data_IF_055914056056
#
_entry.id   IF_055914056056
#
_cell.length_a   1.000
_cell.length_b   1.000
_cell.length_c   1.000
_cell.angle_alpha   90.00
_cell.angle_beta   90.00
_cell.angle_gamma   90.00
#
_symmetry.space_group_name_H-M   'P 1'
#
loop_
_entity.id
_entity.type
_entity.pdbx_description
1 polymer ?
#
# COMPACT_ATOMS: atom_id res chain seq x y z
N UNK A 1 4.38 16.82 -23.44
CA UNK A 1 4.03 18.39 -23.03
C UNK A 1 3.17 18.32 -21.34
N UNK A 2 4.15 18.76 -20.66
CA UNK A 2 3.67 18.75 -19.34
C UNK A 2 2.20 20.00 -19.32
N UNK A 3 1.19 19.54 -18.48
CA UNK A 3 0.12 20.02 -18.30
C UNK A 3 0.77 20.99 -17.38
N UNK A 4 0.02 22.51 -17.72
CA UNK A 4 -0.24 23.59 -16.86
C UNK A 4 -1.21 23.64 -15.63
N UNK A 5 -0.82 23.76 -14.91
CA UNK A 5 -1.79 23.75 -13.73
C UNK A 5 -1.82 25.07 -12.98
N UNK A 6 -2.69 26.05 -13.41
CA UNK A 6 -3.32 26.77 -12.47
C UNK A 6 -3.95 26.54 -11.08
N UNK A 7 -3.71 27.15 -10.56
CA UNK A 7 -4.90 27.59 -8.58
C UNK A 7 -5.68 26.96 -9.04
N UNK A 8 -6.78 27.63 -10.34
CA UNK A 8 -8.07 27.14 -10.83
C UNK A 8 -8.25 25.68 -11.43
N UNK A 9 -7.18 25.04 -11.94
CA UNK A 9 -7.63 24.00 -12.58
C UNK A 9 -6.78 22.88 -11.24
N UNK A 10 -5.93 23.38 -10.72
CA UNK A 10 -5.89 22.43 -9.45
C UNK A 10 -6.95 22.10 -8.64
N UNK A 11 -8.01 23.51 -8.24
CA UNK A 11 -9.32 23.43 -7.64
C UNK A 11 -10.04 22.77 -8.08
N UNK A 12 -10.51 23.00 -9.84
CA UNK A 12 -11.20 22.23 -10.40
C UNK A 12 -11.26 20.42 -10.22
N UNK A 13 -9.61 19.96 -10.51
CA UNK A 13 -9.63 18.49 -10.41
C UNK A 13 -9.55 18.23 -8.84
N UNK A 14 -9.22 18.76 -8.65
CA UNK A 14 -9.03 18.48 -6.71
C UNK A 14 -10.83 18.03 -6.32
N UNK A 15 -11.54 18.61 -6.68
CA UNK A 15 -12.88 18.50 -6.81
C UNK A 15 -13.46 17.49 -7.28
N UNK A 16 -13.40 16.91 -8.79
CA UNK A 16 -13.57 15.80 -9.31
C UNK A 16 -13.06 14.61 -8.83
N UNK A 17 -11.68 14.48 -8.23
CA UNK A 17 -10.76 13.32 -8.18
C UNK A 17 -11.44 13.27 -6.42
N UNK A 18 -12.47 14.45 -5.63
CA UNK A 18 -12.71 14.04 -4.41
C UNK A 18 -14.43 13.62 -4.71
N UNK A 19 -14.96 13.62 -5.96
CA UNK A 19 -16.42 13.45 -5.88
C UNK A 19 -16.22 11.58 -6.45
N UNK A 20 -14.98 11.35 -6.88
CA UNK A 20 -14.69 10.00 -7.44
C UNK A 20 -14.48 9.15 -6.46
N UNK A 21 -13.35 9.59 -5.63
CA UNK A 21 -13.20 9.28 -4.30
C UNK A 21 -14.79 8.56 -3.53
N UNK A 22 -15.78 10.13 -3.40
CA UNK A 22 -16.89 9.37 -2.04
C UNK A 22 -18.02 8.54 -3.28
N UNK A 23 -17.82 8.41 -4.42
CA UNK A 23 -18.24 7.60 -5.59
C UNK A 23 -18.09 6.15 -5.26
N UNK A 24 -16.88 5.75 -4.86
CA UNK A 24 -16.27 4.81 -3.90
C UNK A 24 -15.30 4.37 -5.62
N UNK A 25 -15.29 4.74 -6.69
CA UNK A 25 -14.21 4.48 -7.54
C UNK A 25 -12.79 4.74 -7.32
N UNK A 26 -12.19 4.27 -5.90
CA UNK A 26 -11.18 4.18 -5.48
C UNK A 26 -11.33 2.69 -4.76
N UNK A 27 -10.34 1.70 -4.97
CA UNK A 27 -10.70 0.56 -4.63
C UNK A 27 -9.02 0.35 -3.60
N UNK A 28 -8.27 0.99 -4.31
CA UNK A 28 -7.13 0.82 -3.49
C UNK A 28 -6.40 2.29 -3.40
N UNK A 29 -5.60 2.36 -3.99
CA UNK A 29 -4.59 3.71 -3.16
C UNK A 29 -4.79 4.90 -4.80
N UNK A 30 -5.81 4.72 -5.68
CA UNK A 30 -5.69 5.48 -7.27
C UNK A 30 -6.93 5.24 -7.70
N UNK A 31 -7.44 5.78 -8.38
CA UNK A 31 -9.09 6.12 -8.97
C UNK A 31 -8.48 4.97 -9.70
N UNK A 32 -10.02 4.56 -10.01
CA UNK A 32 -10.06 3.51 -11.08
C UNK A 32 -9.90 4.45 -12.62
N UNK A 33 -9.66 3.54 -13.86
CA UNK A 33 -9.00 3.81 -15.01
C UNK A 33 -10.41 4.69 -15.64
N UNK A 34 -11.60 3.79 -15.16
CA UNK A 34 -13.10 4.88 -15.79
C UNK A 34 -13.46 6.09 -14.61
N UNK A 35 -12.85 5.99 -13.69
CA UNK A 35 -12.89 7.34 -12.97
C UNK A 35 -11.57 8.51 -13.35
N UNK A 36 -10.85 8.21 -14.22
CA UNK A 36 -9.89 8.95 -14.72
C UNK A 36 -10.05 9.35 -15.92
N UNK A 37 -10.77 8.66 -16.93
CA UNK A 37 -11.84 9.03 -17.79
C UNK A 37 -12.67 9.80 -17.71
N UNK A 38 -13.52 9.82 -16.66
CA UNK A 38 -14.20 10.63 -16.17
C UNK A 38 -13.88 11.77 -15.92
N UNK A 39 -12.87 11.96 -14.99
CA UNK A 39 -12.44 12.93 -14.70
C UNK A 39 -11.95 14.24 -15.76
N UNK A 40 -10.98 12.72 -16.87
CA UNK A 40 -10.50 13.99 -18.18
C UNK A 40 -11.79 14.39 -18.42
N UNK A 41 -12.87 13.82 -19.09
CA UNK A 41 -14.08 14.51 -19.53
C UNK A 41 -14.65 15.74 -18.89
N UNK A 42 -14.98 15.18 -17.44
CA UNK A 42 -15.66 16.61 -16.78
C UNK A 42 -14.84 17.67 -16.69
N UNK A 43 -13.48 17.51 -16.82
CA UNK A 43 -12.38 18.43 -16.54
C UNK A 43 -11.98 18.92 -18.27
N UNK A 44 -12.24 18.61 -19.14
CA UNK A 44 -12.28 19.07 -20.57
C UNK A 44 -13.83 19.96 -20.32
N UNK A 45 -14.53 19.45 -20.15
CA UNK A 45 -16.03 20.19 -19.96
C UNK A 45 -15.89 21.62 -19.04
N UNK A 46 -14.91 21.78 -18.15
CA UNK A 46 -14.81 22.84 -17.50
C UNK A 46 -13.99 23.79 -17.74
N UNK A 47 -13.22 23.15 -18.39
CA UNK A 47 -11.80 23.96 -18.54
C UNK A 47 -11.34 24.33 -20.31
N UNK A 48 -11.99 23.17 -20.70
CA UNK A 48 -11.74 23.13 -22.67
C UNK A 48 -10.24 22.22 -22.53
N UNK A 49 -9.61 21.94 -21.47
CA UNK A 49 -8.11 21.58 -21.88
C UNK A 49 -8.65 20.20 -21.88
N UNK A 50 -7.69 19.20 -22.63
CA UNK A 50 -7.90 17.98 -22.57
C UNK A 50 -6.71 17.55 -21.85
N UNK A 51 -6.71 16.38 -20.97
CA UNK A 51 -5.71 15.96 -19.83
C UNK A 51 -5.77 14.59 -20.10
N UNK A 52 -4.47 13.85 -20.97
CA UNK A 52 -4.17 12.73 -20.75
C UNK A 52 -4.22 12.28 -19.35
N UNK A 53 -4.66 10.87 -19.61
CA UNK A 53 -4.89 9.73 -18.34
C UNK A 53 -3.67 9.97 -17.11
N UNK A 54 -1.78 9.70 -18.03
CA UNK A 54 -1.08 10.10 -17.25
C UNK A 54 -0.71 11.10 -16.71
N UNK A 55 -1.22 12.77 -17.00
CA UNK A 55 -1.15 13.73 -16.49
C UNK A 55 -2.23 13.46 -15.35
N UNK A 56 -3.30 12.98 -15.48
CA UNK A 56 -4.01 13.26 -14.13
C UNK A 56 -3.27 12.36 -13.27
N UNK A 57 -2.79 11.52 -13.12
CA UNK A 57 -2.07 10.33 -12.35
C UNK A 57 -0.69 11.13 -11.72
N UNK A 58 -0.10 11.37 -12.66
CA UNK A 58 0.87 12.72 -12.27
C UNK A 58 0.70 13.33 -11.12
N UNK A 59 -0.69 14.04 -11.56
CA UNK A 59 -1.09 15.33 -10.83
C UNK A 59 -1.62 15.00 -9.44
N UNK A 60 -2.38 13.53 -9.59
CA UNK A 60 -2.27 12.84 -8.31
C UNK A 60 -1.60 12.12 -7.31
N UNK A 61 -0.60 11.81 -7.71
CA UNK A 61 0.70 11.09 -6.91
C UNK A 61 1.39 12.25 -6.32
N UNK A 62 1.49 13.74 -6.89
CA UNK A 62 2.28 15.00 -6.52
C UNK A 62 0.99 15.51 -5.03
N UNK A 63 -0.10 15.47 -5.36
CA UNK A 63 -1.20 15.71 -4.81
C UNK A 63 -0.62 15.58 -3.07
N UNK A 64 -0.68 13.75 -3.14
CA UNK A 64 -0.84 12.33 -1.93
C UNK A 64 0.44 13.19 -1.45
N UNK A 65 2.31 13.11 -2.17
CA UNK A 65 2.88 13.81 -1.68
C UNK A 65 2.89 15.40 -0.92
N UNK A 66 2.33 15.99 -1.45
CA UNK A 66 1.99 17.22 -0.57
C UNK A 66 0.94 17.09 0.29
N UNK A 67 -0.02 16.18 0.52
CA UNK A 67 -1.20 16.38 1.57
C UNK A 67 -0.45 15.26 2.80
N UNK A 68 0.62 14.34 2.41
CA UNK A 68 1.62 13.83 3.13
C UNK A 68 2.54 14.57 4.10
N UNK A 69 3.45 15.55 3.07
CA UNK A 69 4.32 16.95 3.91
C UNK A 69 3.08 17.74 5.02
N UNK A 70 1.78 18.12 4.33
CA UNK A 70 1.26 18.47 5.37
C UNK A 70 1.02 17.77 6.58
N UNK A 71 0.29 17.06 6.32
CA UNK A 71 -0.11 15.93 7.66
C UNK A 71 0.70 15.54 8.73
N UNK A 72 2.23 15.57 8.34
CA UNK A 72 3.50 15.11 9.11
C UNK A 72 3.94 16.39 9.79
N UNK A 73 3.63 17.43 8.56
CA UNK A 73 4.07 19.56 9.31
C UNK A 73 2.75 19.79 10.72
N UNK A 74 1.37 19.32 10.32
CA UNK A 74 0.55 19.28 11.47
C UNK A 74 0.99 18.48 12.74
N UNK A 75 1.28 17.15 12.43
CA UNK A 75 1.49 16.67 13.70
C UNK A 75 2.35 16.83 14.25
N UNK A 76 3.26 17.11 13.56
CA UNK A 76 4.71 18.31 14.35
C UNK A 76 4.62 18.90 15.49
N UNK A 77 3.30 19.61 15.47
CA UNK A 77 2.92 20.34 15.81
C UNK A 77 1.20 20.16 16.88
N UNK A 78 1.98 19.45 18.05
CA UNK A 78 1.57 19.08 18.99
C UNK A 78 1.15 20.54 20.08
N UNK A 79 -0.36 20.87 19.39
CA UNK A 79 -1.22 21.83 20.38
C UNK A 79 -1.21 23.43 19.76
N UNK A 80 -2.35 23.39 18.72
CA UNK A 80 -3.27 24.74 18.60
C UNK A 80 -2.60 25.45 17.80
N UNK A 81 -1.84 25.73 17.10
CA UNK A 81 -1.27 26.56 16.27
C UNK A 81 -1.14 26.82 15.06
N UNK A 82 -2.56 25.89 14.24
CA UNK A 82 -3.11 26.50 12.77
C UNK A 82 -4.04 27.48 12.63
N UNK A 83 -3.62 28.53 13.07
CA UNK A 83 -4.62 29.87 12.62
C UNK A 83 -4.78 29.78 10.91
N UNK A 84 -6.35 29.26 10.77
CA UNK A 84 -6.77 29.93 9.14
C UNK A 84 -5.85 28.84 8.02
N UNK A 85 -5.25 28.02 8.90
CA UNK A 85 -4.95 27.17 7.31
C UNK A 85 -3.78 27.34 7.04
N UNK A 86 -2.89 28.46 7.67
CA UNK A 86 -1.93 28.69 7.67
C UNK A 86 -0.43 28.78 9.59
N UNK A 87 0.86 27.94 9.02
CA UNK A 87 1.54 28.00 10.35
C UNK A 87 1.92 29.08 10.22
N UNK A 88 1.75 29.82 11.15
CA UNK A 88 2.59 31.02 11.98
C UNK A 88 3.57 30.65 12.62
N UNK A 89 4.53 30.34 12.80
CA UNK A 89 5.66 29.53 13.51
C UNK A 89 6.96 30.78 12.94
N UNK A 90 7.50 31.05 13.67
CA UNK A 90 8.85 31.46 14.03
C UNK A 90 9.79 30.58 12.92
N UNK A 91 11.15 31.78 12.81
CA UNK A 91 11.97 31.27 11.69
C UNK A 91 12.78 30.14 11.68
N UNK A 92 12.65 29.97 13.12
CA UNK A 92 13.37 29.13 13.73
C UNK A 92 12.93 27.67 14.09
N UNK A 93 11.41 27.49 13.96
CA UNK A 93 10.73 25.94 13.98
C UNK A 93 10.70 26.26 12.35
N UNK A 94 10.39 26.68 11.48
CA UNK A 94 10.95 26.47 10.03
C UNK A 94 12.16 25.70 9.45
N UNK A 95 13.09 26.37 10.40
CA UNK A 95 14.60 26.08 10.02
C UNK A 95 14.11 24.29 10.49
N UNK A 96 14.17 23.80 12.00
CA UNK A 96 14.09 22.48 12.15
C UNK A 96 12.95 21.52 11.42
N UNK A 97 11.57 22.27 10.79
CA UNK A 97 10.48 21.17 10.11
C UNK A 97 11.32 21.09 8.64
N UNK A 98 12.11 22.34 7.94
CA UNK A 98 13.11 21.85 6.98
C UNK A 98 13.84 20.90 6.84
N UNK A 99 14.29 20.70 8.42
CA UNK A 99 15.56 19.39 8.35
C UNK A 99 14.83 18.14 8.56
N UNK A 100 13.48 18.06 9.11
CA UNK A 100 12.65 16.80 9.35
C UNK A 100 11.98 16.56 7.83
N UNK A 101 11.24 17.49 7.59
CA UNK A 101 10.43 17.18 6.45
C UNK A 101 10.92 17.64 5.24
N UNK A 102 11.48 17.24 4.94
CA UNK A 102 11.62 17.80 3.37
C UNK A 102 10.80 18.22 1.91
N UNK A 103 10.95 19.20 1.70
CA UNK A 103 9.90 19.92 0.72
C UNK A 103 8.55 20.64 1.71
N UNK A 104 8.61 20.63 2.83
CA UNK A 104 7.34 21.29 3.54
C UNK A 104 7.86 23.15 3.55
N UNK A 105 8.51 23.54 2.89
CA UNK A 105 9.00 24.66 3.07
C UNK A 105 8.24 25.77 1.82
N UNK A 106 7.49 24.85 1.30
CA UNK A 106 6.58 25.73 -0.09
C UNK A 106 5.46 26.19 1.00
N UNK A 107 4.74 25.22 2.22
CA UNK A 107 3.81 25.23 3.13
C UNK A 107 4.02 26.77 3.87
N UNK A 108 5.13 27.43 4.15
CA UNK A 108 5.45 28.59 4.69
C UNK A 108 5.00 30.14 4.14
N UNK A 109 4.18 30.23 3.48
CA UNK A 109 4.20 31.48 2.69
C UNK A 109 2.77 31.23 2.39
N UNK A 110 1.89 29.75 1.49
CA UNK A 110 1.08 29.68 1.50
C UNK A 110 0.75 27.98 1.83
N UNK A 111 -0.22 28.04 3.31
CA UNK A 111 -1.09 26.64 3.56
C UNK A 111 -1.23 25.66 2.16
N UNK A 112 -1.65 24.24 3.07
CA UNK A 112 -2.52 23.44 1.84
C UNK A 112 -3.53 23.92 1.04
N UNK A 113 -3.89 24.44 0.12
CA UNK A 113 -5.12 24.57 -0.42
C UNK A 113 -5.74 23.21 -0.95
N UNK A 114 -7.06 23.70 -0.96
CA UNK A 114 -7.96 22.47 -0.98
C UNK A 114 -7.76 21.01 0.01
N UNK A 115 -7.36 21.52 1.13
CA UNK A 115 -7.72 20.65 2.47
C UNK A 115 -8.24 19.48 2.93
N UNK A 116 -9.52 19.98 2.37
CA UNK A 116 -10.87 19.40 2.63
C UNK A 116 -11.10 18.22 1.80
N UNK A 117 -10.83 18.79 0.61
CA UNK A 117 -10.60 17.33 -0.62
C UNK A 117 -9.38 16.32 -0.45
N UNK A 118 -8.59 17.24 -0.15
CA UNK A 118 -7.51 16.17 0.36
C UNK A 118 -7.55 15.04 1.15
N UNK A 119 -8.25 15.55 2.13
CA UNK A 119 -8.71 14.64 3.02
C UNK A 119 -9.20 13.70 2.44
N UNK A 120 -10.21 13.94 2.11
CA UNK A 120 -10.84 13.33 1.74
C UNK A 120 -10.48 12.08 0.27
N UNK A 121 -9.80 12.42 -0.20
CA UNK A 121 -8.64 12.00 -1.67
C UNK A 121 -8.05 10.75 -0.47
N UNK A 122 -7.61 11.14 0.32
CA UNK A 122 -5.88 10.62 0.84
C UNK A 122 -5.73 10.14 2.33
N UNK A 123 -6.86 10.34 3.40
CA UNK A 123 -7.02 10.31 4.73
C UNK A 123 -6.63 9.06 4.96
N UNK A 124 -7.29 7.92 4.14
CA UNK A 124 -7.30 6.49 4.28
C UNK A 124 -6.39 5.83 3.91
N UNK A 125 -5.06 6.53 2.64
CA UNK A 125 -4.41 5.71 2.31
C UNK A 125 -3.16 6.43 2.60
N UNK A 126 -3.03 7.28 3.84
CA UNK A 126 -1.82 8.10 4.27
C UNK A 126 -1.67 7.39 5.44
N UNK A 127 -0.53 6.49 5.37
CA UNK A 127 0.25 5.80 7.03
C UNK A 127 1.05 7.36 7.57
N UNK A 128 0.30 7.31 8.84
CA UNK A 128 0.88 8.30 9.39
C UNK A 128 2.23 8.27 10.18
N UNK A 129 2.90 7.52 10.33
CA UNK A 129 4.10 7.13 10.23
C UNK A 129 3.75 6.60 11.67
N UNK A 130 2.89 6.99 12.42
CA UNK A 130 2.26 5.51 13.27
C UNK A 130 1.74 4.44 13.56
N UNK A 131 1.73 4.34 12.28
CA UNK A 131 1.79 3.21 11.50
C UNK A 131 3.45 2.22 11.05
N UNK A 132 4.33 2.74 12.24
CA UNK A 132 5.22 1.84 12.13
C UNK A 132 4.63 0.77 13.31
N UNK A 133 4.23 -0.14 12.65
CA UNK A 133 3.91 -2.11 13.44
C UNK A 133 5.44 -1.98 14.35
N UNK A 134 5.24 -2.00 15.78
CA UNK A 134 6.23 -2.33 16.19
C UNK A 134 6.12 -3.66 16.59
N UNK A 135 7.14 -4.41 16.38
CA UNK A 135 6.88 -6.36 16.11
C UNK A 135 6.71 -6.62 17.80
N UNK A 136 7.41 -5.85 18.21
CA UNK A 136 6.83 -6.18 19.90
C UNK A 136 5.42 -6.02 20.42
N UNK A 137 4.38 -5.07 20.16
CA UNK A 137 3.53 -4.94 19.89
C UNK A 137 1.81 -6.06 19.79
N UNK A 138 2.55 -7.41 19.29
CA UNK A 138 1.77 -8.40 19.14
C UNK A 138 0.73 -8.57 18.42
N UNK A 139 -0.16 -7.19 18.23
CA UNK A 139 -1.09 -7.34 17.28
C UNK A 139 -1.10 -6.83 15.28
N UNK A 140 -1.01 -7.46 14.99
CA UNK A 140 -0.98 -7.51 13.29
C UNK A 140 -2.16 -6.54 12.80
N UNK A 141 -1.05 -5.31 11.57
CA UNK A 141 -2.43 -4.46 11.05
C UNK A 141 -3.07 -5.33 10.23
N UNK A 142 -4.45 -4.55 9.55
CA UNK A 142 -5.43 -5.54 9.07
C UNK A 142 -4.61 -5.46 7.53
N UNK A 143 -4.87 -6.94 7.29
CA UNK A 143 -4.10 -7.55 5.98
C UNK A 143 -3.79 -6.96 4.96
N UNK A 144 -5.10 -6.11 4.73
CA UNK A 144 -5.05 -4.94 3.12
C UNK A 144 -3.80 -4.22 2.86
N UNK A 145 -3.10 -3.49 4.09
CA UNK A 145 -2.01 -2.55 3.27
C UNK A 145 -0.74 -2.63 3.12
N UNK A 146 -0.26 -3.85 3.83
CA UNK A 146 0.86 -4.50 3.59
C UNK A 146 1.51 -5.58 2.25
N UNK A 147 0.65 -6.21 1.81
CA UNK A 147 0.65 -6.59 0.88
C UNK A 147 1.00 -5.49 -1.04
N UNK A 148 -0.15 -4.49 -0.83
CA UNK A 148 0.36 -3.78 -1.81
C UNK A 148 1.41 -2.31 -2.05
N UNK A 149 2.36 -2.99 -0.80
CA UNK A 149 4.01 -2.22 -1.13
C UNK A 149 5.12 -3.32 -2.12
N UNK A 150 4.68 -4.40 -1.62
CA UNK A 150 5.68 -5.13 -2.49
C UNK A 150 5.00 -5.94 -3.57
N UNK A 151 4.39 -5.64 -4.24
CA UNK A 151 4.37 -5.47 -5.79
C UNK A 151 4.42 -4.34 -6.56
N UNK A 152 4.99 -3.52 -6.20
CA UNK A 152 5.22 -2.57 -7.26
C UNK A 152 5.49 -2.63 -8.83
N UNK A 153 4.22 -3.47 -9.72
CA UNK A 153 4.11 -3.78 -10.88
C UNK A 153 3.83 -2.57 -11.50
N UNK A 154 3.72 -1.42 -11.49
CA UNK A 154 3.80 -0.32 -12.34
C UNK A 154 5.67 0.21 -12.66
N UNK A 155 6.89 -0.93 -12.75
CA UNK A 155 7.87 -0.75 -13.00
C UNK A 155 8.45 -1.29 -14.46
N UNK A 156 7.02 -1.99 -14.62
CA UNK A 156 6.97 -2.77 -16.39
C UNK A 156 7.12 -0.86 -17.60
N UNK A 157 8.01 -0.19 -17.72
CA UNK A 157 8.05 0.34 -18.53
C UNK A 157 7.23 -0.07 -19.72
N UNK A 158 6.25 0.30 -20.20
CA UNK A 158 5.84 -0.14 -21.46
C UNK A 158 6.38 0.08 -22.82
N UNK A 159 7.25 -0.66 -23.63
CA UNK A 159 7.99 -0.04 -24.88
C UNK A 159 6.82 -0.24 -25.87
N UNK A 160 6.42 1.10 -26.42
CA UNK A 160 5.62 1.20 -27.41
C UNK A 160 6.12 0.59 -28.33
N UNK A 161 5.47 -0.10 -28.33
CA UNK A 161 5.16 -1.08 -30.06
C UNK A 161 4.52 -0.60 -31.21
N UNK A 162 4.85 0.50 -31.54
CA UNK A 162 4.62 0.88 -32.99
C UNK A 162 5.14 0.42 -33.85
N UNK A 163 4.28 -0.07 -34.30
CA UNK A 163 3.98 0.01 -36.23
C UNK A 163 4.31 -1.06 -36.96
N UNK A 164 3.72 -2.18 -37.53
CA UNK A 164 4.45 -2.67 -38.54
C UNK A 164 3.86 -1.77 -40.05
N UNK A 165 5.17 -1.78 -40.40
CA UNK A 165 5.28 -2.03 -42.00
C UNK A 165 5.43 -2.62 -42.67
N UNK A 166 4.50 -3.45 -43.45
CA UNK A 166 5.05 -4.35 -44.45
C UNK A 166 5.85 -4.04 -45.82
N UNK A 167 6.99 -4.47 -46.01
CA UNK A 167 7.72 -4.41 -46.89
C UNK A 167 7.62 -6.01 -47.59
N UNK A 168 7.38 -5.83 -48.92
CA UNK A 168 7.74 -6.85 -50.27
C UNK A 168 7.15 -6.79 -51.51
N UNK A 169 7.89 -6.63 -52.62
CA UNK A 169 8.92 -7.18 -53.35
C UNK A 169 9.71 -6.00 -53.95
N UNK A 170 10.77 -6.47 -54.13
CA UNK A 170 11.94 -6.65 -55.57
C UNK A 170 13.03 -5.58 -55.88
N UNK A 171 14.47 -6.77 -55.95
CA UNK A 171 15.28 -6.02 -56.92
C UNK A 171 16.59 -5.53 -56.98
N UNK A 172 17.45 -5.92 -56.64
CA UNK A 172 19.13 -5.74 -57.24
C UNK A 172 19.98 -4.59 -57.38
N UNK A 173 21.04 -5.10 -57.23
CA UNK A 173 22.59 -4.90 -57.94
C UNK A 173 23.19 -3.43 -57.20
N UNK A 174 24.24 -2.84 -56.50
CA UNK A 174 25.36 -3.68 -56.56
C UNK A 174 25.96 -2.63 -55.88
N UNK A 175 27.19 -3.27 -54.89
CA UNK A 175 28.67 -3.77 -54.92
C UNK A 175 29.26 -2.75 -54.51
N UNK A 176 30.61 -3.02 -53.70
CA UNK A 176 31.73 -3.20 -53.29
C UNK A 176 32.67 -3.89 -52.29
N UNK A 177 33.59 -4.14 -51.71
CA UNK A 177 33.44 -5.22 -50.78
C UNK A 177 35.11 -4.64 -50.62
N UNK A 178 35.29 -4.41 -49.63
CA UNK A 178 36.46 -5.09 -48.52
C UNK A 178 36.93 -4.25 -47.57
N UNK A 179 37.33 -4.87 -46.07
CA UNK A 179 37.45 -5.73 -45.62
C UNK A 179 37.74 -5.72 -44.43
N UNK A 180 37.36 -6.81 -43.21
CA UNK A 180 38.49 -7.34 -41.96
C UNK A 180 37.49 -7.56 -41.10
N UNK A 181 37.21 -9.09 -40.71
CA UNK A 181 36.93 -9.84 -39.77
C UNK A 181 37.80 -9.37 -38.43
N UNK A 182 37.12 -9.08 -37.75
CA UNK A 182 37.54 -9.21 -36.35
C UNK A 182 36.70 -10.24 -35.41
N UNK A 183 37.25 -11.29 -35.62
CA UNK A 183 36.07 -12.15 -34.13
C UNK A 183 36.55 -11.73 -32.87
N UNK A 184 35.18 -11.51 -32.15
CA UNK A 184 35.26 -11.44 -30.73
C UNK A 184 34.30 -11.75 -30.39
N UNK A 185 33.96 -13.06 -30.12
CA UNK A 185 33.30 -13.88 -29.17
C UNK A 185 33.18 -13.01 -28.00
N UNK A 186 31.99 -12.98 -26.94
CA UNK A 186 32.20 -12.97 -25.61
C UNK A 186 31.90 -11.32 -25.11
N UNK A 187 31.27 -10.74 -25.86
CA UNK A 187 30.43 -9.82 -25.15
C UNK A 187 28.91 -9.62 -24.91
N UNK A 188 28.32 -10.48 -23.67
CA UNK A 188 26.59 -10.85 -23.36
C UNK A 188 26.53 -9.28 -23.72
N UNK A 189 25.36 -8.23 -24.29
CA UNK A 189 25.23 -7.02 -23.82
C UNK A 189 24.66 -6.45 -22.56
N UNK A 190 25.59 -5.77 -21.87
CA UNK A 190 25.39 -5.55 -20.51
C UNK A 190 24.23 -5.45 -19.75
N UNK A 191 22.85 -5.34 -21.01
CA UNK A 191 21.77 -5.02 -20.32
C UNK A 191 21.39 -6.38 -20.05
N UNK A 192 21.35 -7.59 -21.38
CA UNK A 192 21.39 -9.46 -20.39
C UNK A 192 22.11 -9.83 -19.38
N UNK A 193 22.95 -9.28 -18.97
CA UNK A 193 23.55 -9.75 -17.85
C UNK A 193 22.72 -9.35 -16.65
N UNK A 194 22.59 -7.74 -16.30
CA UNK A 194 22.20 -7.02 -15.87
C UNK A 194 20.44 -7.81 -15.42
N UNK A 195 19.80 -7.61 -16.97
CA UNK A 195 18.64 -8.58 -16.78
C UNK A 195 18.57 -9.95 -16.01
N UNK A 196 19.27 -10.77 -16.02
CA UNK A 196 19.67 -11.84 -15.88
C UNK A 196 19.82 -12.16 -14.13
N UNK A 197 20.53 -10.55 -13.57
CA UNK A 197 20.70 -10.49 -11.87
C UNK A 197 19.29 -10.17 -11.15
N UNK A 198 18.39 -9.52 -12.28
CA UNK A 198 17.56 -9.05 -12.21
C UNK A 198 15.95 -10.01 -11.66
N UNK A 199 16.30 -11.23 -12.63
CA UNK A 199 15.26 -12.49 -12.79
C UNK A 199 15.72 -12.77 -11.25
N UNK A 200 17.31 -13.51 -11.11
CA UNK A 200 18.16 -14.26 -10.32
C UNK A 200 17.07 -13.37 -8.80
N UNK A 201 17.25 -12.03 -8.86
CA UNK A 201 17.22 -11.11 -7.59
C UNK A 201 15.09 -11.52 -7.02
N UNK A 202 14.35 -11.41 -8.31
CA UNK A 202 13.03 -11.68 -7.81
C UNK A 202 12.16 -12.97 -7.70
N UNK A 203 13.42 -14.09 -7.97
CA UNK A 203 13.00 -15.40 -7.83
C UNK A 203 13.61 -15.40 -6.49
N UNK A 204 14.51 -15.34 -5.95
CA UNK A 204 14.65 -15.35 -4.57
C UNK A 204 14.14 -14.20 -3.38
N UNK A 205 13.81 -13.17 -3.43
CA UNK A 205 12.38 -12.52 -3.05
C UNK A 205 11.15 -13.13 -2.88
N UNK A 206 10.44 -13.78 -4.15
CA UNK A 206 9.78 -14.39 -4.21
C UNK A 206 9.50 -15.95 -3.58
N UNK A 207 10.76 -16.65 -3.56
CA UNK A 207 10.92 -17.83 -2.65
C UNK A 207 11.06 -17.41 -1.09
N UNK A 208 11.13 -16.24 -0.60
CA UNK A 208 11.61 -16.01 0.78
C UNK A 208 10.09 -15.66 1.39
N UNK A 209 9.67 -14.39 0.40
CA UNK A 209 7.92 -14.45 0.12
C UNK A 209 7.20 -15.63 0.31
N UNK A 210 7.24 -16.52 -0.50
CA UNK A 210 6.44 -17.95 0.02
C UNK A 210 6.80 -18.55 1.26
N UNK A 211 7.78 -18.60 1.62
CA UNK A 211 8.29 -19.47 2.83
C UNK A 211 7.61 -18.60 3.64
N UNK A 212 7.88 -17.61 3.76
CA UNK A 212 7.51 -16.73 5.14
C UNK A 212 6.04 -16.44 4.86
N UNK A 213 5.29 -16.74 3.72
CA UNK A 213 3.46 -17.07 4.03
C UNK A 213 3.15 -18.48 4.24
N UNK A 214 4.07 -19.69 4.35
CA UNK A 214 3.71 -20.42 4.31
C UNK A 214 3.67 -20.66 6.12
N UNK A 215 5.13 -20.00 6.86
CA UNK A 215 4.77 -20.30 7.95
C UNK A 215 3.71 -20.02 8.46
N UNK A 216 3.90 -18.34 8.15
CA UNK A 216 2.04 -17.83 8.95
C UNK A 216 1.55 -18.62 8.83
N UNK A 217 1.16 -18.70 7.72
CA UNK A 217 -0.07 -19.84 7.08
C UNK A 217 -0.06 -21.53 8.20
N UNK A 218 1.23 -21.92 8.04
CA UNK A 218 1.48 -22.93 9.41
C UNK A 218 1.03 -22.42 10.73
N UNK A 219 1.23 -21.01 11.24
CA UNK A 219 1.27 -20.60 12.63
C UNK A 219 -0.24 -20.08 12.76
N UNK A 220 -0.90 -19.89 11.81
CA UNK A 220 -2.50 -19.70 11.82
C UNK A 220 -2.94 -20.85 12.14
N UNK A 221 -2.60 -22.15 10.92
CA UNK A 221 -3.22 -23.30 11.36
C UNK A 221 -3.07 -24.18 12.96
N UNK A 222 -1.74 -23.84 13.79
CA UNK A 222 -0.97 -24.79 14.36
C UNK A 222 -2.01 -24.03 15.40
N UNK A 223 -2.72 -22.80 16.19
CA UNK A 223 -3.61 -22.73 16.75
C UNK A 223 -5.00 -22.26 16.41
N UNK A 224 -5.89 -23.42 15.00
CA UNK A 224 -6.99 -23.17 14.61
C UNK A 224 -7.99 -23.74 15.59
N UNK A 225 -9.10 -23.25 15.38
CA UNK A 225 -10.49 -23.54 16.31
C UNK A 225 -10.55 -24.97 16.18
N UNK A 226 -10.53 -25.79 15.11
CA UNK A 226 -10.78 -26.87 15.28
C UNK A 226 -9.50 -27.98 16.30
N UNK A 227 -8.18 -27.64 15.72
CA UNK A 227 -6.81 -28.04 17.01
C UNK A 227 -7.75 -28.51 18.02
N UNK A 228 -8.04 -26.81 18.60
CA UNK A 228 -8.45 -26.37 19.92
C UNK A 228 -9.22 -26.97 20.75
N UNK A 229 -10.61 -27.00 19.28
CA UNK A 229 -12.05 -27.95 20.16
C UNK A 229 -11.58 -29.38 20.23
N UNK A 230 -10.68 -29.94 19.08
CA UNK A 230 -10.10 -31.54 19.48
C UNK A 230 -9.18 -31.38 20.90
N UNK A 231 -8.35 -30.49 21.30
CA UNK A 231 -7.83 -30.39 22.98
C UNK A 231 -8.59 -30.19 24.29
N UNK A 232 -9.82 -29.49 23.52
CA UNK A 232 -10.81 -29.28 25.18
C UNK A 232 -11.29 -30.92 25.35
N UNK A 233 -12.18 -31.41 23.92
CA UNK A 233 -12.41 -33.17 24.05
C UNK A 233 -11.36 -34.00 24.87
N UNK A 234 -10.42 -33.58 24.02
CA UNK A 234 -9.29 -34.48 25.38
C UNK A 234 -8.97 -34.17 26.33
N UNK A 235 -8.78 -33.48 27.14
CA UNK A 235 -8.69 -33.19 28.40
C UNK A 235 -10.44 -32.90 29.29
N UNK A 236 -11.81 -33.93 28.51
CA UNK A 236 -12.49 -34.29 28.81
C UNK A 236 -13.94 -33.26 28.87
N UNK A 237 -13.55 -31.94 28.30
CA UNK A 237 -14.71 -31.47 28.41
C UNK A 237 -15.59 -31.56 27.05
N UNK A 238 -16.47 -32.85 27.39
CA UNK A 238 -17.38 -33.25 26.20
C UNK A 238 -18.32 -32.32 25.96
N UNK A 239 -18.93 -32.62 24.85
CA UNK A 239 -20.17 -31.68 24.16
C UNK A 239 -21.25 -31.72 25.56
N UNK A 240 -21.74 -30.43 25.59
CA UNK A 240 -22.84 -30.21 26.40
C UNK A 240 -22.52 -29.95 28.14
N UNK A 241 -20.98 -30.16 27.81
CA UNK A 241 -20.50 -29.69 29.36
C UNK A 241 -20.72 -28.10 29.33
N UNK A 242 -20.83 -27.53 31.00
CA UNK A 242 -20.16 -26.10 30.96
C UNK A 242 -18.79 -26.17 30.89
N UNK A 243 -18.04 -26.63 30.77
CA UNK A 243 -16.79 -26.59 30.09
C UNK A 243 -16.16 -26.46 28.61
N UNK A 244 -17.12 -27.02 28.17
CA UNK A 244 -17.25 -27.42 26.49
C UNK A 244 -17.88 -26.08 25.95
N UNK A 245 -19.10 -25.61 26.32
CA UNK A 245 -19.87 -23.96 26.52
C UNK A 245 -18.91 -23.16 26.61
N UNK A 246 -17.92 -22.71 27.18
CA UNK A 246 -16.98 -21.98 27.74
C UNK A 246 -15.78 -21.77 26.57
N UNK A 247 -15.43 -23.13 26.38
CA UNK A 247 -14.70 -23.13 25.35
C UNK A 247 -15.21 -22.76 23.83
N UNK A 248 -15.89 -23.09 23.31
CA UNK A 248 -16.64 -22.57 21.80
C UNK A 248 -17.00 -21.23 22.56
N UNK A 249 -16.86 -20.57 23.35
CA UNK A 249 -17.23 -18.83 23.34
C UNK A 249 -15.49 -18.58 23.40
N UNK A 250 -14.79 -18.67 24.21
CA UNK A 250 -13.64 -18.82 24.23
C UNK A 250 -12.71 -18.25 22.85
N UNK A 251 -12.42 -19.75 22.83
CA UNK A 251 -11.73 -19.95 21.46
C UNK A 251 -12.24 -19.47 20.01
N UNK A 252 -13.19 -18.59 20.00
CA UNK A 252 -13.48 -17.51 18.58
C UNK A 252 -11.86 -16.12 18.94
N UNK A 253 -11.60 -16.15 20.07
CA UNK A 253 -9.90 -15.34 20.23
C UNK A 253 -8.87 -16.17 19.90
N UNK A 254 -8.06 -15.80 19.24
CA UNK A 254 -6.85 -16.19 18.62
C UNK A 254 -6.08 -16.05 19.91
N UNK A 255 -5.97 -15.32 20.81
CA UNK A 255 -4.90 -15.33 22.18
C UNK A 255 -5.53 -16.19 23.00
N UNK A 256 -6.72 -16.73 23.39
CA UNK A 256 -7.13 -17.69 24.15
C UNK A 256 -7.26 -19.29 23.60
N UNK A 257 -7.06 -19.45 22.57
CA UNK A 257 -6.66 -20.36 21.37
C UNK A 257 -5.26 -21.08 21.64
N UNK A 258 -4.37 -19.93 21.53
CA UNK A 258 -2.88 -20.23 21.80
C UNK A 258 -2.18 -20.41 23.15
N UNK A 259 -3.17 -19.43 24.26
CA UNK A 259 -2.81 -19.68 25.66
C UNK A 259 -3.59 -21.10 25.98
N UNK A 260 -4.38 -21.48 25.62
CA UNK A 260 -5.07 -23.19 26.09
C UNK A 260 -3.89 -24.09 25.22
N UNK A 261 -3.42 -24.28 24.27
CA UNK A 261 -2.80 -24.67 23.75
C UNK A 261 -0.96 -25.01 24.46
N UNK A 262 -1.22 -23.64 25.07
CA UNK A 262 0.92 -23.76 25.79
C UNK A 262 0.52 -24.06 27.27
N UNK A 263 -0.88 -24.35 27.82
CA UNK A 263 -0.80 -24.72 29.16
C UNK A 263 -0.64 -26.17 28.96
N UNK A 264 -0.89 -27.18 29.87
CA UNK A 264 -0.45 -28.38 30.49
C UNK A 264 -2.15 -29.03 30.15
N UNK A 265 -2.19 -30.27 29.49
CA UNK A 265 -3.71 -31.22 29.61
C UNK A 265 -3.93 -31.20 30.45
N UNK A 266 -3.81 -31.32 31.85
CA UNK A 266 -4.05 -31.63 33.04
C UNK A 266 -4.38 -30.20 34.00
N UNK A 267 -3.74 -29.27 33.34
CA UNK A 267 -5.13 -28.01 34.01
C UNK A 267 -5.93 -27.57 32.94
N UNK A 268 -5.99 -27.81 31.86
CA UNK A 268 -6.56 -27.51 30.58
C UNK A 268 -8.61 -27.29 31.19
N UNK A 269 -8.84 -28.26 31.85
CA UNK A 269 -10.45 -28.60 32.00
C UNK A 269 -10.85 -27.61 33.09
N UNK A 270 -9.78 -27.78 34.23
CA UNK A 270 -9.84 -27.04 35.43
C UNK A 270 -9.83 -25.46 35.00
N UNK A 271 -9.07 -25.03 34.02
CA UNK A 271 -8.94 -23.53 33.80
C UNK A 271 -10.00 -23.72 33.05
N UNK A 272 -10.96 -24.40 32.53
CA UNK A 272 -11.91 -24.17 31.98
C UNK A 272 -13.58 -23.98 32.63
N UNK A 273 -13.20 -24.55 33.11
CA UNK A 273 -14.27 -24.87 34.77
C UNK A 273 -14.15 -23.34 35.88
N UNK A 274 -13.20 -22.90 36.05
CA UNK A 274 -12.66 -21.66 36.50
C UNK A 274 -13.37 -20.33 35.24
N UNK A 275 -13.01 -20.79 34.43
CA UNK A 275 -13.84 -19.54 33.64
C UNK A 275 -15.25 -19.34 33.37
N UNK A 276 -15.95 -20.53 33.27
CA UNK A 276 -17.25 -20.92 33.47
C UNK A 276 -18.17 -20.24 34.62
N UNK A 277 -17.29 -20.44 35.81
CA UNK A 277 -17.70 -20.05 36.75
C UNK A 277 -17.44 -18.30 37.48
N UNK A 278 -16.35 -17.75 36.77
CA UNK A 278 -16.27 -16.52 36.82
C UNK A 278 -17.09 -15.59 35.75
N UNK A 279 -17.65 -16.13 34.69
CA UNK A 279 -18.42 -15.94 33.67
C UNK A 279 -20.31 -15.88 33.87
N UNK A 280 -20.64 -17.41 34.97
CA UNK A 280 -21.70 -17.33 35.12
C UNK A 280 -22.22 -18.11 36.72
N UNK A 281 -20.82 -18.20 37.28
CA UNK A 281 -21.24 -17.52 38.85
C UNK A 281 -21.53 -16.62 39.70
N UNK A 282 -22.80 -16.91 40.21
CA UNK A 282 -23.72 -15.43 41.29
C UNK A 282 -22.39 -15.08 42.33
#
# INVERSE_FOLDING_TARGET
MAAEWSDENTRIVTHLFADQVRAGNRPNTHLTSNAYEEVAKEFKRRTGVDLKHTQLKNKWDKLKIDYNIFKRLKQRETGGGWESGTVTHDGEWWKHAKKDIKGCGKFRKQGLRNEENLRVMFEDITSDGTDHWNPASGLPPPSSAVVANILNVDAIQDVDLDEIEEVSPASSKSGKRLGRFIDDKDKKPKTAQVMQEQITKIGNIAERSQASFESFMKADDAASVSIVMNAVLACGATEGTDEHFIATELFVKRDQREMFLHMSEASRFEWLSRKYRIKYGH
#
